data_IF_916297909375
#
_entry.id   IF_916297909375
#
_cell.length_a   1.000
_cell.length_b   1.000
_cell.length_c   1.000
_cell.angle_alpha   90.00
_cell.angle_beta   90.00
_cell.angle_gamma   90.00
#
_symmetry.space_group_name_H-M   'P 1'
#
loop_
_entity.id
_entity.type
_entity.pdbx_description
1 polymer ?
#
# COMPACT_ATOMS: atom_id res chain seq x y z
N UNK A 1 -8.84 23.96 -42.60
CA UNK A 1 -10.41 23.65 -42.47
C UNK A 1 -9.99 23.47 -40.71
N UNK A 2 -10.39 24.67 -40.59
CA UNK A 2 -10.28 24.66 -38.81
C UNK A 2 -11.22 23.61 -37.92
N UNK A 3 -10.97 23.25 -37.23
CA UNK A 3 -12.13 22.03 -36.64
C UNK A 3 -12.51 23.15 -35.34
N UNK A 4 -13.39 23.29 -35.44
CA UNK A 4 -14.34 24.32 -34.28
C UNK A 4 -14.65 23.28 -33.29
N UNK A 5 -13.55 23.65 -32.22
CA UNK A 5 -13.83 23.15 -30.76
C UNK A 5 -15.49 22.84 -30.14
N UNK A 6 -15.97 22.02 -29.89
CA UNK A 6 -17.14 21.56 -29.30
C UNK A 6 -17.25 21.81 -27.73
N UNK A 7 -18.81 21.87 -27.56
CA UNK A 7 -19.02 21.58 -25.77
C UNK A 7 -18.86 20.44 -25.34
N UNK A 8 -18.21 20.41 -24.43
CA UNK A 8 -17.51 18.31 -23.82
C UNK A 8 -18.87 18.16 -23.88
N UNK A 9 -19.64 18.83 -22.79
CA UNK A 9 -21.01 18.36 -22.08
C UNK A 9 -22.30 18.58 -23.04
N UNK A 10 -22.54 19.37 -24.12
CA UNK A 10 -23.74 18.61 -25.02
C UNK A 10 -23.62 19.00 -26.58
N UNK A 11 -21.96 18.93 -26.85
CA UNK A 11 -21.41 19.10 -28.21
C UNK A 11 -21.65 20.17 -28.93
N UNK A 12 -22.38 21.53 -28.38
CA UNK A 12 -22.80 22.53 -29.37
C UNK A 12 -21.54 23.44 -29.40
N UNK A 13 -22.25 24.49 -30.28
CA UNK A 13 -20.71 25.30 -30.57
C UNK A 13 -21.06 26.09 -29.36
N UNK A 14 -19.39 26.55 -29.04
CA UNK A 14 -18.78 27.66 -28.31
C UNK A 14 -18.52 28.88 -29.05
N UNK A 15 -18.88 29.53 -28.39
CA UNK A 15 -18.16 31.23 -28.95
C UNK A 15 -17.69 31.93 -28.05
N UNK A 16 -16.53 32.72 -28.59
CA UNK A 16 -14.97 33.08 -27.87
C UNK A 16 -15.68 34.52 -27.38
N UNK A 17 -15.64 34.50 -25.99
CA UNK A 17 -15.44 35.82 -25.15
C UNK A 17 -14.05 35.82 -24.61
N UNK A 18 -14.22 37.43 -23.84
CA UNK A 18 -12.57 37.83 -23.16
C UNK A 18 -12.44 37.32 -21.93
N UNK A 19 -11.74 35.75 -22.24
CA UNK A 19 -10.86 34.91 -20.87
C UNK A 19 -11.58 33.62 -20.79
N UNK A 20 -13.17 33.74 -21.44
CA UNK A 20 -13.95 32.49 -21.47
C UNK A 20 -14.30 31.98 -22.43
N UNK A 21 -15.08 30.63 -22.81
CA UNK A 21 -15.88 30.24 -23.82
C UNK A 21 -17.41 29.81 -23.19
N UNK A 22 -18.06 30.33 -23.75
CA UNK A 22 -19.47 30.09 -23.57
C UNK A 22 -20.48 29.16 -24.55
N UNK A 23 -21.21 27.73 -24.12
CA UNK A 23 -21.86 27.16 -24.87
C UNK A 23 -23.20 27.90 -25.18
N UNK A 24 -24.03 28.53 -26.58
CA UNK A 24 -25.25 28.71 -26.49
C UNK A 24 -26.22 27.55 -26.74
N UNK A 25 -25.77 26.69 -26.62
CA UNK A 25 -26.72 25.52 -26.17
C UNK A 25 -27.05 24.96 -24.43
N UNK A 26 -26.39 25.19 -23.87
CA UNK A 26 -26.36 24.89 -22.22
C UNK A 26 -26.04 25.58 -21.59
N UNK A 27 -25.32 27.40 -22.01
CA UNK A 27 -25.43 28.28 -21.17
C UNK A 27 -23.40 27.92 -20.17
N UNK A 28 -23.28 26.81 -20.21
CA UNK A 28 -21.81 27.07 -19.24
C UNK A 28 -20.54 27.65 -20.14
N UNK A 29 -20.19 28.13 -19.22
CA UNK A 29 -18.80 29.02 -19.32
C UNK A 29 -18.01 28.05 -19.08
N UNK A 30 -16.63 28.21 -20.06
CA UNK A 30 -15.53 26.68 -19.59
C UNK A 30 -14.40 28.27 -19.57
N UNK A 31 -13.56 28.48 -18.53
CA UNK A 31 -12.18 28.87 -18.72
C UNK A 31 -10.97 28.39 -19.37
N UNK A 32 -10.29 29.45 -20.11
CA UNK A 32 -9.07 28.72 -20.56
C UNK A 32 -7.92 28.84 -19.72
N UNK A 33 -8.19 28.63 -18.13
CA UNK A 33 -6.81 28.76 -17.96
C UNK A 33 -6.89 27.98 -16.35
N UNK A 34 -6.13 26.84 -16.09
CA UNK A 34 -6.10 26.26 -15.04
C UNK A 34 -6.64 26.60 -13.63
N UNK A 35 -7.67 26.10 -13.27
CA UNK A 35 -8.59 26.36 -12.22
C UNK A 35 -7.65 26.74 -10.84
N UNK A 36 -7.84 27.64 -10.17
CA UNK A 36 -7.46 28.01 -8.81
C UNK A 36 -7.50 27.08 -7.56
N UNK A 37 -8.03 25.94 -8.13
CA UNK A 37 -8.43 24.86 -7.17
C UNK A 37 -7.31 23.98 -7.17
N UNK A 38 -6.76 23.40 -8.17
CA UNK A 38 -5.68 22.68 -8.42
C UNK A 38 -4.46 23.18 -7.98
N UNK A 39 -4.25 25.11 -8.41
CA UNK A 39 -3.20 24.58 -7.52
C UNK A 39 -3.03 24.87 -6.15
N UNK A 40 -3.82 25.34 -5.84
CA UNK A 40 -4.07 25.23 -3.97
C UNK A 40 -4.16 23.76 -3.89
N UNK A 41 -4.55 22.78 -4.30
CA UNK A 41 -4.37 21.59 -3.91
C UNK A 41 -3.04 20.76 -4.02
N UNK A 42 -1.77 21.28 -5.03
CA UNK A 42 -0.78 20.97 -5.36
C UNK A 42 -0.12 21.37 -4.26
N UNK A 43 -0.28 22.93 -3.74
CA UNK A 43 0.61 23.85 -2.66
C UNK A 43 0.19 23.19 -1.44
N UNK A 44 -0.63 22.61 -0.85
CA UNK A 44 -1.76 21.89 0.23
C UNK A 44 -0.81 20.51 0.03
N UNK A 45 -0.52 19.60 -1.35
CA UNK A 45 0.29 18.15 -1.63
C UNK A 45 1.58 18.68 -0.99
N UNK A 46 2.30 20.00 -1.21
CA UNK A 46 3.86 20.06 -1.28
C UNK A 46 4.01 20.62 0.20
N UNK A 47 2.80 21.09 0.87
CA UNK A 47 3.29 21.72 2.23
C UNK A 47 3.04 20.39 3.22
N UNK A 48 1.74 19.32 2.97
CA UNK A 48 1.40 18.00 3.73
C UNK A 48 3.18 17.33 3.35
N UNK A 49 3.47 16.84 2.50
CA UNK A 49 5.13 16.56 1.89
C UNK A 49 6.19 16.80 2.28
N UNK A 50 6.19 18.46 2.59
CA UNK A 50 7.42 19.00 3.41
C UNK A 50 7.09 18.72 5.24
N UNK A 51 5.53 18.91 5.65
CA UNK A 51 5.51 18.25 7.02
C UNK A 51 5.72 16.71 7.15
N UNK A 52 5.59 16.11 6.45
CA UNK A 52 6.04 14.45 6.62
C UNK A 52 6.97 14.31 6.53
N UNK A 53 7.72 15.37 5.61
CA UNK A 53 9.14 14.87 5.64
C UNK A 53 9.98 15.14 6.97
N UNK A 54 9.58 15.91 7.42
CA UNK A 54 9.65 16.75 8.16
C UNK A 54 9.44 16.04 9.83
N UNK A 55 8.23 15.47 9.94
CA UNK A 55 7.71 14.52 10.72
C UNK A 55 8.88 13.06 10.71
N UNK A 56 8.69 12.38 9.37
CA UNK A 56 10.06 11.36 9.34
C UNK A 56 11.55 11.63 9.40
N UNK A 57 11.77 12.99 9.50
CA UNK A 57 13.00 13.24 9.89
C UNK A 57 13.28 13.63 11.32
N UNK A 58 12.17 13.81 12.03
CA UNK A 58 12.25 14.01 13.59
C UNK A 58 12.30 12.45 14.21
N UNK A 59 11.16 11.65 13.51
CA UNK A 59 11.34 9.98 14.09
C UNK A 59 12.45 9.49 13.45
N UNK A 60 13.01 10.00 12.37
CA UNK A 60 14.07 9.17 11.92
C UNK A 60 15.68 9.68 13.18
N UNK A 61 15.34 10.75 13.55
CA UNK A 61 16.80 11.23 14.13
C UNK A 61 16.58 10.92 15.68
N UNK A 62 14.85 10.29 16.14
CA UNK A 62 14.72 9.30 17.14
C UNK A 62 15.46 8.18 17.36
N UNK A 63 15.36 7.35 15.53
CA UNK A 63 15.60 6.22 15.40
C UNK A 63 17.15 5.97 15.07
N UNK A 64 17.83 6.83 14.67
CA UNK A 64 18.90 6.69 13.93
C UNK A 64 20.22 6.82 14.97
N UNK A 65 20.19 7.65 16.24
CA UNK A 65 20.94 7.86 16.72
C UNK A 65 20.65 7.74 18.62
N UNK A 66 20.72 6.74 18.94
CA UNK A 66 21.01 6.58 20.60
C UNK A 66 22.36 7.18 21.09
N UNK A 67 23.03 7.22 20.09
CA UNK A 67 24.63 7.66 20.27
C UNK A 67 25.29 8.58 19.75
N UNK A 68 24.57 9.30 19.22
CA UNK A 68 25.06 10.92 18.28
C UNK A 68 24.97 11.77 19.83
N UNK A 69 23.79 11.51 20.58
CA UNK A 69 23.96 12.68 21.69
C UNK A 69 24.69 11.88 23.32
N UNK A 70 25.93 11.51 22.96
CA UNK A 70 26.48 10.91 24.40
C UNK A 70 26.98 12.40 25.02
N UNK A 71 26.43 12.82 25.69
CA UNK A 71 26.94 12.87 27.11
C UNK A 71 26.49 11.67 27.98
N UNK A 72 27.56 11.51 28.91
CA UNK A 72 27.60 9.87 29.32
C UNK A 72 26.06 9.67 30.58
N UNK A 73 24.99 10.16 30.38
CA UNK A 73 23.95 10.05 31.55
C UNK A 73 22.75 9.66 31.16
N UNK A 74 22.04 9.64 30.03
CA UNK A 74 20.41 9.65 29.52
C UNK A 74 20.17 8.71 28.87
N UNK A 75 19.72 7.28 28.90
CA UNK A 75 19.03 6.77 28.30
C UNK A 75 17.70 7.11 28.26
N UNK A 76 17.60 8.38 27.50
CA UNK A 76 16.03 8.85 27.47
C UNK A 76 15.50 9.38 25.92
N UNK A 77 14.54 9.27 25.82
CA UNK A 77 13.83 9.56 24.69
C UNK A 77 12.98 10.96 24.10
N UNK A 78 13.75 12.14 23.38
CA UNK A 78 13.07 13.35 23.18
C UNK A 78 13.22 13.61 21.68
N UNK A 79 11.96 14.95 21.56
CA UNK A 79 12.12 15.35 20.19
C UNK A 79 12.84 16.82 20.34
N UNK A 80 12.29 17.56 21.03
CA UNK A 80 13.35 18.96 21.56
C UNK A 80 12.82 19.02 23.47
N UNK A 81 13.82 19.18 23.65
CA UNK A 81 13.42 19.45 25.30
C UNK A 81 13.86 18.27 26.26
N UNK A 82 12.74 18.21 26.89
CA UNK A 82 12.59 17.15 27.60
C UNK A 82 12.50 15.65 27.35
N UNK A 83 13.45 15.11 28.58
CA UNK A 83 13.68 13.66 28.06
C UNK A 83 12.38 12.51 28.70
N UNK A 84 12.33 11.59 28.44
CA UNK A 84 11.57 10.82 28.53
C UNK A 84 12.66 9.00 28.33
N UNK A 85 11.83 8.36 29.68
CA UNK A 85 12.21 6.79 29.77
C UNK A 85 12.22 6.00 28.63
N UNK A 86 11.15 6.12 27.75
CA UNK A 86 10.70 5.14 26.47
C UNK A 86 9.63 6.07 25.82
N UNK A 87 9.84 5.49 24.22
CA UNK A 87 9.13 5.85 23.41
C UNK A 87 7.65 6.42 23.46
N UNK A 88 6.60 5.33 23.99
CA UNK A 88 5.44 5.84 24.72
C UNK A 88 5.41 6.56 25.58
N UNK A 89 6.02 6.93 26.42
CA UNK A 89 5.99 8.25 27.46
C UNK A 89 6.46 9.30 26.44
N UNK A 90 7.19 9.26 25.75
CA UNK A 90 7.91 10.46 25.27
C UNK A 90 5.81 11.36 24.08
N UNK A 91 5.43 9.96 23.42
CA UNK A 91 4.73 10.38 22.59
C UNK A 91 3.14 10.78 23.49
N UNK A 92 3.35 9.55 24.41
CA UNK A 92 1.90 10.35 25.11
C UNK A 92 1.77 11.58 25.79
N UNK A 93 3.37 12.37 26.45
CA UNK A 93 3.35 13.53 26.38
C UNK A 93 2.93 14.42 25.61
N UNK A 94 3.68 14.73 24.33
CA UNK A 94 3.26 15.58 23.35
C UNK A 94 1.95 15.11 22.59
N UNK A 95 1.44 13.86 22.62
CA UNK A 95 -0.39 13.82 22.43
C UNK A 95 -0.91 14.54 23.50
N UNK A 96 -0.67 14.05 24.49
CA UNK A 96 -1.79 14.67 25.81
C UNK A 96 -1.51 16.59 25.85
N UNK A 97 -0.41 16.98 25.70
CA UNK A 97 -0.35 18.49 26.05
C UNK A 97 0.10 19.63 25.14
N UNK A 98 -0.37 18.46 23.65
CA UNK A 98 -0.57 19.36 22.34
C UNK A 98 0.69 19.61 21.98
N UNK A 99 1.82 20.05 23.07
CA UNK A 99 3.11 20.29 22.79
C UNK A 99 4.01 20.05 21.00
N UNK A 100 4.20 20.88 20.57
CA UNK A 100 4.83 20.88 19.06
C UNK A 100 5.93 20.13 19.07
N UNK A 101 6.16 19.13 18.07
CA UNK A 101 6.99 18.42 17.67
C UNK A 101 8.71 19.04 17.71
N UNK A 102 8.66 20.11 16.73
CA UNK A 102 9.96 20.55 17.24
C UNK A 102 9.04 22.02 16.79
N UNK A 103 9.94 22.97 17.55
CA UNK A 103 9.20 24.12 17.20
C UNK A 103 9.58 24.89 15.67
N UNK A 104 10.45 24.56 15.17
CA UNK A 104 10.21 24.89 13.71
C UNK A 104 9.30 24.77 12.75
N UNK A 105 9.27 23.40 13.04
CA UNK A 105 7.90 22.69 12.31
C UNK A 105 6.50 22.88 12.76
N UNK A 106 6.43 23.23 13.98
CA UNK A 106 4.92 23.15 14.20
C UNK A 106 3.83 22.16 14.46
N UNK A 107 4.37 21.06 14.17
CA UNK A 107 3.63 20.29 14.02
C UNK A 107 3.01 19.45 15.53
N UNK A 108 2.33 18.92 15.46
CA UNK A 108 1.27 18.17 16.76
C UNK A 108 0.72 16.85 16.64
N UNK A 109 1.11 16.12 17.50
CA UNK A 109 0.11 14.74 17.61
C UNK A 109 -0.98 14.89 17.93
N UNK A 110 -2.24 14.37 16.95
CA UNK A 110 -3.34 14.82 16.80
C UNK A 110 -4.01 13.35 16.88
N UNK A 111 -4.08 12.35 16.09
CA UNK A 111 -5.04 10.89 16.53
C UNK A 111 -3.47 10.00 16.15
N UNK A 112 -4.20 9.11 17.27
CA UNK A 112 -2.93 7.61 16.65
C UNK A 112 -3.44 7.12 15.77
N UNK A 113 -2.67 6.43 14.75
CA UNK A 113 -3.12 5.65 14.11
C UNK A 113 -3.26 4.07 14.05
N UNK A 114 -3.59 3.71 14.46
CA UNK A 114 -4.17 2.06 15.01
C UNK A 114 -3.78 1.08 13.89
N UNK A 115 -2.96 -0.15 13.78
CA UNK A 115 -2.96 -0.74 13.26
C UNK A 115 -3.54 -1.57 12.86
N UNK A 116 -4.21 -2.07 11.80
CA UNK A 116 -5.35 -3.29 11.36
C UNK A 116 -4.93 -4.64 11.47
N UNK A 117 -5.21 -4.08 12.86
CA UNK A 117 -5.07 -5.69 13.73
C UNK A 117 -5.44 -7.06 13.47
N UNK A 118 -6.31 -6.72 12.32
CA UNK A 118 -6.91 -8.50 11.19
C UNK A 118 -6.66 -8.92 11.14
N UNK A 119 -5.23 -7.83 9.96
CA UNK A 119 -4.14 -8.57 8.97
C UNK A 119 -3.03 -8.39 8.92
N UNK A 120 -2.99 -8.12 10.50
CA UNK A 120 -1.43 -8.08 11.13
C UNK A 120 -1.28 -9.15 12.15
N UNK A 121 0.27 -10.48 11.67
CA UNK A 121 0.47 -11.83 12.36
C UNK A 121 1.93 -11.27 12.94
N UNK A 122 2.23 -11.93 13.72
CA UNK A 122 3.52 -12.21 14.28
C UNK A 122 4.38 -13.21 13.75
N UNK A 123 5.55 -12.77 13.57
CA UNK A 123 6.60 -13.75 12.60
C UNK A 123 6.34 -15.27 13.85
N UNK A 124 6.38 -15.15 14.87
CA UNK A 124 6.30 -15.85 15.84
C UNK A 124 5.09 -16.96 15.44
N UNK A 125 3.98 -16.09 15.19
CA UNK A 125 2.67 -17.16 14.78
C UNK A 125 3.31 -17.88 13.50
N UNK A 126 3.68 -17.61 12.76
CA UNK A 126 4.51 -18.65 11.54
C UNK A 126 5.35 -19.23 11.64
N UNK A 127 5.40 -20.76 11.11
CA UNK A 127 6.40 -21.31 11.24
C UNK A 127 6.66 -21.96 9.45
N UNK A 128 8.20 -21.36 9.33
CA UNK A 128 8.32 -21.78 7.55
C UNK A 128 9.05 -22.67 7.62
N UNK A 129 8.14 -23.98 6.40
CA UNK A 129 8.88 -24.42 6.06
C UNK A 129 9.32 -25.43 4.70
N UNK A 130 9.36 -26.02 3.47
CA UNK A 130 9.84 -26.50 2.42
C UNK A 130 9.61 -25.53 1.37
N UNK A 131 10.57 -25.07 0.71
CA UNK A 131 10.64 -23.87 -0.44
C UNK A 131 9.75 -24.58 -1.40
N UNK A 132 8.31 -23.64 -1.71
CA UNK A 132 7.50 -23.98 -3.06
C UNK A 132 8.06 -23.21 -3.81
N UNK A 133 8.80 -21.84 -3.97
CA UNK A 133 8.86 -21.84 -5.23
C UNK A 133 9.92 -20.31 -5.19
N UNK A 134 10.37 -19.34 -5.76
CA UNK A 134 10.79 -18.40 -6.17
C UNK A 134 10.37 -17.05 -7.57
N UNK A 135 9.94 -16.29 -6.78
CA UNK A 135 9.62 -15.15 -7.59
C UNK A 135 10.44 -13.97 -6.73
N UNK A 136 10.06 -12.30 -8.06
CA UNK A 136 10.82 -11.19 -8.31
C UNK A 136 11.11 -10.63 -6.72
N UNK A 137 10.58 -10.86 -5.78
CA UNK A 137 11.13 -10.33 -4.83
C UNK A 137 11.81 -11.00 -3.83
N UNK A 138 11.52 -12.57 -4.03
CA UNK A 138 12.56 -13.49 -2.79
C UNK A 138 11.67 -14.98 -2.88
N UNK A 139 11.51 -15.72 -1.92
CA UNK A 139 11.38 -17.07 -1.80
C UNK A 139 9.57 -17.08 -1.25
N UNK A 140 8.71 -18.28 -1.87
CA UNK A 140 7.68 -18.67 -1.17
C UNK A 140 7.93 -20.08 -0.60
N UNK A 141 7.83 -20.10 0.60
CA UNK A 141 7.33 -20.98 1.22
C UNK A 141 6.43 -21.84 1.45
N UNK A 142 6.11 -23.11 1.75
CA UNK A 142 5.51 -23.39 2.63
C UNK A 142 4.81 -22.99 4.19
N UNK A 143 4.05 -22.74 4.90
CA UNK A 143 4.28 -22.40 6.41
C UNK A 143 3.30 -23.50 7.01
N UNK A 144 3.18 -22.96 8.50
CA UNK A 144 2.13 -23.51 9.25
C UNK A 144 1.66 -22.38 10.35
N UNK A 145 0.75 -21.93 10.67
CA UNK A 145 0.25 -21.12 11.57
C UNK A 145 0.19 -21.76 12.76
N UNK A 146 0.13 -21.21 13.97
CA UNK A 146 -0.30 -21.75 15.25
C UNK A 146 -1.32 -22.52 15.66
N UNK A 147 -2.34 -22.70 14.48
CA UNK A 147 -3.50 -23.25 14.93
C UNK A 147 -3.48 -24.25 14.06
N UNK A 148 -2.21 -24.74 13.52
CA UNK A 148 -2.29 -25.44 12.45
C UNK A 148 -2.32 -25.17 11.01
N UNK A 149 -2.72 -24.16 10.20
CA UNK A 149 -3.43 -23.90 9.26
C UNK A 149 -2.30 -24.01 8.67
N UNK A 150 -1.90 -24.58 7.40
CA UNK A 150 -1.10 -24.62 6.12
C UNK A 150 -1.84 -23.34 5.05
N UNK A 151 -0.48 -22.75 5.15
CA UNK A 151 -0.14 -21.57 4.71
C UNK A 151 0.57 -21.65 3.47
N UNK A 152 0.75 -20.52 2.54
CA UNK A 152 2.00 -20.23 1.49
C UNK A 152 2.61 -18.54 2.00
N UNK A 153 4.10 -18.54 1.98
CA UNK A 153 4.54 -17.04 2.89
C UNK A 153 5.53 -17.18 1.81
N UNK A 154 5.56 -15.45 0.94
CA UNK A 154 6.08 -15.06 0.33
C UNK A 154 6.84 -13.96 1.35
N UNK A 155 8.25 -14.35 0.83
CA UNK A 155 9.15 -13.49 1.58
C UNK A 155 10.19 -12.27 0.94
N UNK A 156 9.88 -11.07 1.24
CA UNK A 156 11.13 -10.15 0.71
C UNK A 156 12.38 -9.94 1.44
N UNK A 157 13.04 -10.08 0.04
CA UNK A 157 14.68 -10.11 0.43
C UNK A 157 14.84 -8.25 0.92
N UNK A 158 15.82 -8.42 2.18
CA UNK A 158 16.58 -7.45 2.80
C UNK A 158 17.12 -6.26 1.85
N UNK A 159 17.76 -7.05 1.28
CA UNK A 159 19.26 -6.28 -0.02
C UNK A 159 18.13 -5.37 -1.16
N UNK A 160 16.68 -5.55 -1.43
CA UNK A 160 16.09 -4.87 -2.27
C UNK A 160 15.61 -3.83 -2.13
N UNK A 161 15.75 -2.50 -3.36
CA UNK A 161 15.33 -1.40 -3.37
C UNK A 161 14.31 -1.08 -2.72
N UNK A 162 14.52 -0.21 -1.74
CA UNK A 162 12.69 0.20 -1.18
C UNK A 162 11.49 0.65 -2.26
N UNK A 163 11.85 0.59 -3.40
CA UNK A 163 10.63 0.42 -4.32
C UNK A 163 10.36 -0.89 -4.69
N UNK A 164 11.08 -1.68 -4.91
CA UNK A 164 10.78 -2.93 -5.03
C UNK A 164 9.54 -3.38 -3.80
N UNK A 165 10.55 -3.12 -2.26
CA UNK A 165 9.80 -3.53 -1.08
C UNK A 165 8.62 -2.55 -1.41
N UNK A 166 7.94 -1.70 -1.56
CA UNK A 166 6.89 -0.76 -1.66
C UNK A 166 5.53 -1.66 -2.09
N UNK A 167 6.57 -2.36 -3.65
CA UNK A 167 5.97 -2.58 -4.66
C UNK A 167 5.51 -4.34 -4.21
N UNK A 168 6.00 -4.94 -3.66
CA UNK A 168 5.82 -6.26 -2.51
C UNK A 168 4.47 -6.10 -1.66
N UNK A 169 4.41 -5.02 -0.81
CA UNK A 169 3.52 -4.89 0.22
C UNK A 169 2.30 -4.03 -0.52
N UNK A 170 2.08 -3.83 -1.95
CA UNK A 170 1.24 -3.67 -3.13
C UNK A 170 0.37 -4.73 -2.73
N UNK A 171 0.87 -6.15 -3.10
CA UNK A 171 0.20 -7.19 -3.39
C UNK A 171 -0.39 -7.51 -2.04
N UNK A 172 -0.28 -7.41 -1.37
CA UNK A 172 -0.91 -7.08 0.13
C UNK A 172 -2.32 -6.61 0.04
N UNK A 173 -1.86 -5.47 -0.21
CA UNK A 173 -2.99 -4.08 -0.04
C UNK A 173 -3.64 -4.88 -0.94
N UNK A 174 -3.75 -5.17 -2.52
CA UNK A 174 -4.52 -5.50 -3.23
C UNK A 174 -5.29 -6.85 -2.81
N UNK A 175 -4.32 -7.75 -2.55
CA UNK A 175 -5.78 -8.98 -1.85
C UNK A 175 -6.33 -8.29 -0.76
N UNK A 176 -5.83 -7.56 0.28
CA UNK A 176 -6.92 -7.81 1.33
C UNK A 176 -8.42 -7.15 1.35
N UNK A 177 -8.57 -6.68 0.14
CA UNK A 177 -10.12 -6.02 -0.75
C UNK A 177 -10.43 -7.34 -1.66
N UNK A 178 -9.83 -8.13 -1.47
CA UNK A 178 -10.77 -9.93 -2.63
C UNK A 178 -11.09 -10.61 -1.44
N UNK A 179 -12.02 -11.38 -2.16
CA UNK A 179 -12.77 -12.50 -1.37
C UNK A 179 -13.77 -12.73 -2.51
N UNK A 180 -13.01 -13.91 -3.31
CA UNK A 180 -13.68 -14.94 -4.35
C UNK A 180 -12.46 -15.86 -4.71
N UNK A 181 -13.45 -17.20 -5.26
CA UNK A 181 -13.00 -19.02 -4.70
C UNK A 181 -11.84 -18.76 -6.01
N UNK A 182 -11.51 -17.56 -6.82
CA UNK A 182 -10.79 -18.33 -7.55
C UNK A 182 -9.31 -17.09 -7.94
N UNK A 183 -9.78 -16.48 -7.00
CA UNK A 183 -8.52 -15.17 -6.40
C UNK A 183 -7.60 -15.83 -4.69
N UNK A 184 -6.67 -16.16 -5.18
CA UNK A 184 -5.63 -16.08 -4.03
C UNK A 184 -6.23 -15.54 -2.47
N UNK A 185 -6.33 -16.00 -1.30
CA UNK A 185 -6.67 -15.40 -0.33
C UNK A 185 -5.60 -14.83 0.72
N UNK A 186 -5.32 -13.51 0.77
CA UNK A 186 -4.62 -12.96 1.64
C UNK A 186 -5.16 -13.79 3.22
N UNK A 187 -4.45 -13.92 4.02
CA UNK A 187 -4.47 -14.45 5.64
C UNK A 187 -3.88 -13.15 6.48
N UNK A 188 -2.74 -12.93 6.14
CA UNK A 188 -1.88 -11.57 6.79
C UNK A 188 -0.68 -11.38 6.40
N UNK A 189 -0.05 -10.24 7.25
CA UNK A 189 1.32 -10.00 6.88
C UNK A 189 2.22 -9.76 8.01
N UNK A 190 3.72 -9.99 7.94
CA UNK A 190 3.99 -9.99 8.79
C UNK A 190 5.30 -8.72 8.64
N UNK A 191 5.29 -7.77 8.98
CA UNK A 191 6.14 -6.47 9.21
C UNK A 191 6.35 -5.91 10.44
N UNK A 192 6.76 -6.66 11.85
CA UNK A 192 7.24 -6.08 12.74
C UNK A 192 8.73 -6.05 12.80
N UNK A 193 9.08 -7.06 11.82
CA UNK A 193 10.45 -7.64 11.87
C UNK A 193 10.55 -7.97 10.02
N UNK A 194 12.06 -7.68 9.92
CA UNK A 194 12.81 -8.27 8.68
C UNK A 194 12.63 -10.00 8.59
N UNK A 195 13.01 -10.72 7.83
CA UNK A 195 11.67 -10.55 6.24
C UNK A 195 11.02 -10.18 6.56
N UNK A 196 10.18 -9.50 5.85
CA UNK A 196 8.77 -9.35 5.59
C UNK A 196 8.46 -10.43 5.10
N UNK A 197 6.50 -10.62 5.71
CA UNK A 197 5.66 -12.19 4.78
C UNK A 197 4.60 -11.11 4.51
N UNK A 198 4.26 -12.22 3.19
CA UNK A 198 3.21 -11.88 3.04
C UNK A 198 2.43 -13.69 3.30
N UNK A 199 1.32 -13.59 3.77
CA UNK A 199 0.89 -14.63 4.40
C UNK A 199 -0.62 -15.07 3.33
N UNK A 200 -0.60 -16.39 2.29
CA UNK A 200 -1.89 -16.69 2.07
C UNK A 200 -1.84 -18.20 1.77
N UNK A 201 -3.38 -18.52 1.81
CA UNK A 201 -3.71 -19.91 1.67
C UNK A 201 -3.04 -20.67 0.68
N UNK A 202 -2.66 -21.70 1.21
CA UNK A 202 -2.02 -22.88 0.38
C UNK A 202 -2.67 -23.64 -0.32
N UNK A 203 -2.41 -22.98 -1.84
CA UNK A 203 -3.03 -24.11 -2.90
C UNK A 203 -2.74 -25.17 -3.18
N UNK A 204 -2.77 -26.20 -2.59
CA UNK A 204 -1.68 -27.52 -2.67
C UNK A 204 -1.16 -28.22 -3.90
N UNK A 205 -1.99 -27.79 -5.27
CA UNK A 205 -2.09 -28.58 -6.53
C UNK A 205 -0.63 -27.88 -6.79
N UNK A 206 0.19 -26.73 -6.61
CA UNK A 206 0.85 -25.94 -7.02
C UNK A 206 0.46 -24.95 -8.21
N UNK A 207 2.09 -24.35 -9.40
CA UNK A 207 1.47 -23.89 -10.29
C UNK A 207 0.54 -24.73 -11.60
N UNK A 208 0.08 -23.90 -11.81
CA UNK A 208 -1.10 -24.59 -13.29
C UNK A 208 0.21 -25.11 -14.26
N UNK A 209 0.94 -24.44 -14.69
CA UNK A 209 1.34 -25.09 -16.00
C UNK A 209 2.45 -26.34 -15.45
N UNK A 210 3.14 -26.42 -14.42
CA UNK A 210 3.49 -27.64 -14.03
C UNK A 210 2.45 -28.60 -13.64
N UNK A 211 1.77 -28.44 -13.43
CA UNK A 211 0.17 -28.98 -13.26
C UNK A 211 -0.05 -29.72 -14.45
N UNK A 212 -0.50 -28.81 -15.12
CA UNK A 212 -1.23 -29.13 -16.92
C UNK A 212 0.73 -29.94 -17.38
N UNK A 213 1.53 -29.79 -17.26
CA UNK A 213 2.59 -30.32 -17.66
C UNK A 213 2.79 -32.34 -17.88
N UNK A 214 2.44 -32.30 -16.01
CA UNK A 214 2.59 -33.36 -14.81
C UNK A 214 1.38 -34.42 -15.32
N UNK A 215 0.01 -33.54 -15.64
CA UNK A 215 -0.93 -34.68 -15.81
C UNK A 215 -1.66 -34.91 -17.45
N UNK A 216 -1.08 -33.93 -18.39
CA UNK A 216 -1.39 -33.73 -19.51
C UNK A 216 -2.33 -34.75 -20.09
N UNK A 217 -1.86 -36.63 -19.65
CA UNK A 217 -2.66 -37.30 -20.39
C UNK A 217 -3.62 -37.98 -19.99
N UNK A 218 -3.65 -37.23 -18.65
CA UNK A 218 -5.28 -37.85 -17.13
C UNK A 218 -6.37 -36.46 -17.52
N UNK A 219 -5.84 -35.84 -18.31
CA UNK A 219 -6.84 -34.43 -18.18
C UNK A 219 -7.80 -34.36 -19.45
N UNK A 220 -9.16 -34.67 -19.26
CA UNK A 220 -10.02 -34.34 -20.21
C UNK A 220 -10.44 -32.98 -20.30
N UNK A 221 -11.04 -33.32 -21.96
CA UNK A 221 -11.14 -31.72 -21.93
C UNK A 221 -12.36 -30.81 -21.37
N UNK A 222 -13.26 -31.54 -20.64
CA UNK A 222 -14.12 -31.03 -19.87
C UNK A 222 -13.16 -30.26 -18.59
N UNK A 223 -12.47 -30.92 -18.30
CA UNK A 223 -11.38 -30.38 -17.04
C UNK A 223 -11.20 -28.57 -17.32
N UNK A 224 -10.09 -29.10 -18.85
CA UNK A 224 -9.75 -27.70 -19.21
C UNK A 224 -10.59 -26.98 -19.47
N UNK A 225 -11.93 -26.94 -19.95
CA UNK A 225 -13.02 -26.10 -19.94
C UNK A 225 -13.38 -25.46 -18.69
N UNK A 226 -13.65 -26.11 -17.38
CA UNK A 226 -13.41 -26.02 -15.96
C UNK A 226 -12.69 -24.91 -15.65
N UNK A 227 -11.29 -25.03 -15.87
CA UNK A 227 -10.13 -24.54 -15.56
C UNK A 227 -10.19 -22.93 -15.96
N UNK A 228 -10.44 -23.14 -17.42
CA UNK A 228 -10.44 -21.70 -18.19
C UNK A 228 -11.63 -21.14 -17.39
N UNK A 229 -12.74 -21.71 -17.35
CA UNK A 229 -14.09 -20.76 -16.45
C UNK A 229 -13.95 -20.39 -15.45
N UNK A 230 -13.21 -21.21 -14.60
CA UNK A 230 -12.40 -20.69 -13.00
C UNK A 230 -11.35 -19.59 -13.23
N UNK A 231 -10.69 -19.33 -14.14
CA UNK A 231 -9.80 -18.57 -14.39
C UNK A 231 -10.71 -16.95 -15.27
N UNK A 232 -11.73 -17.13 -15.98
CA UNK A 232 -12.46 -16.18 -16.21
C UNK A 232 -13.29 -15.52 -15.12
N UNK A 233 -13.97 -16.40 -14.28
CA UNK A 233 -14.82 -15.85 -13.05
C UNK A 233 -13.64 -15.06 -12.27
N UNK A 234 -12.45 -15.55 -11.90
CA UNK A 234 -11.38 -15.05 -11.22
C UNK A 234 -11.10 -13.28 -11.92
N UNK A 235 -10.64 -13.14 -13.30
CA UNK A 235 -10.47 -12.25 -13.78
C UNK A 235 -11.45 -10.83 -14.04
N UNK A 236 -12.89 -11.62 -14.62
CA UNK A 236 -14.36 -10.79 -13.78
C UNK A 236 -14.18 -9.81 -12.75
N UNK A 237 -14.50 -11.11 -11.60
CA UNK A 237 -14.14 -10.15 -10.07
C UNK A 237 -13.24 -9.32 -10.49
N UNK A 238 -11.82 -9.46 -10.59
CA UNK A 238 -10.94 -8.33 -11.02
C UNK A 238 -11.39 -7.69 -11.41
N UNK A 239 -11.98 -7.42 -12.62
CA UNK A 239 -12.13 -6.47 -13.20
C UNK A 239 -13.59 -5.70 -12.55
N UNK A 240 -14.18 -6.15 -11.77
CA UNK A 240 -15.36 -5.97 -10.93
C UNK A 240 -14.55 -4.60 -10.00
N UNK A 241 -13.45 -5.04 -9.60
CA UNK A 241 -12.87 -3.95 -8.79
C UNK A 241 -11.87 -3.09 -8.99
N UNK A 242 -11.69 -2.90 -10.29
CA UNK A 242 -10.94 -2.08 -11.34
C UNK A 242 -9.56 -2.26 -11.13
N UNK A 243 -9.67 -3.55 -11.27
CA UNK A 243 -7.96 -4.43 -11.37
C UNK A 243 -7.43 -4.73 -12.44
N UNK A 244 -6.69 -4.37 -12.82
CA UNK A 244 -5.46 -4.97 -13.87
C UNK A 244 -4.52 -5.75 -13.21
N UNK A 245 -4.28 -6.97 -13.34
CA UNK A 245 -3.39 -8.18 -13.11
C UNK A 245 -2.43 -7.71 -14.15
#
# INVERSE_FOLDING_TARGET
MEQKMKCPHCKGQLEPGFGSQSCKTCALMFSSEPSTSEVHRDQERKERLSKFESIRHSIAGIIRSPKSALSSSANMYRFEGTGFSNIPQLIDHHYTTKQVITKKSGVVLLNPIPKDKKWILSHEDVTLGELLGKGNFGEVYKGTLKDKTSVAVKTCKEDLPQELKIKFLQEAKILKQYDHPNIVKLIGVCTQRQPVYIIMELVSGGDFLTFLRRKKDELKLKQLVKFSLDAAAGMLYLESKNCIH
#
